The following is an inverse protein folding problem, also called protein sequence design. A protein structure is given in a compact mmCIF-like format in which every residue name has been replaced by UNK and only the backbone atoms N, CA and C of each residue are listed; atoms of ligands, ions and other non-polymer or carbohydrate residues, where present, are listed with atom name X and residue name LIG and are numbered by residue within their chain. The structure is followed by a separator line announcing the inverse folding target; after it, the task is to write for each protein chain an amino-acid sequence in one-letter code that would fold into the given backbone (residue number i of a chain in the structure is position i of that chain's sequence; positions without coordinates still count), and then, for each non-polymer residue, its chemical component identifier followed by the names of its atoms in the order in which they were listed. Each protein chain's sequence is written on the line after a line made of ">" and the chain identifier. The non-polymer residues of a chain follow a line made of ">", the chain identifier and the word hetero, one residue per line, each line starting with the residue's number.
data_IF_846965847825
#
_entry.id   IF_846965847825
#
_cell.length_a   1.000
_cell.length_b   1.000
_cell.length_c   1.000
_cell.angle_alpha   90.00
_cell.angle_beta   90.00
_cell.angle_gamma   90.00
#
_symmetry.space_group_name_H-M   'P 1'
#
loop_
_entity.id
_entity.type
_entity.pdbx_description
1 polymer ?
#
# COMPACT_ATOMS: atom_id res chain seq x y z
N UNK A 1 8.77 -12.58 -4.87
CA UNK A 1 8.13 -13.95 -4.55
C UNK A 1 8.45 -14.44 -3.69
N UNK A 2 7.32 -15.22 -2.66
CA UNK A 2 7.27 -15.73 -1.23
C UNK A 2 6.41 -16.38 -1.31
N UNK A 3 7.12 -17.74 -0.74
CA UNK A 3 5.81 -18.59 -0.64
C UNK A 3 5.86 -18.67 0.94
N UNK A 4 4.70 -18.58 2.03
CA UNK A 4 4.81 -19.05 3.56
C UNK A 4 5.16 -20.49 3.52
N UNK A 5 5.48 -20.83 4.67
CA UNK A 5 5.67 -22.24 5.52
C UNK A 5 4.11 -22.75 5.19
N UNK A 6 3.22 -22.33 5.46
CA UNK A 6 2.13 -23.60 5.55
C UNK A 6 1.82 -23.39 4.41
N UNK A 7 1.32 -25.22 4.50
CA UNK A 7 0.66 -25.77 3.15
C UNK A 7 -0.34 -25.79 3.35
N UNK A 8 -1.24 -26.12 1.82
CA UNK A 8 -2.60 -26.20 1.11
C UNK A 8 -3.02 -27.46 1.23
N UNK A 9 -4.14 -27.50 1.42
CA UNK A 9 -4.61 -28.69 0.64
C UNK A 9 -4.62 -28.90 -0.66
N UNK A 10 -4.28 -29.74 -1.73
CA UNK A 10 -4.25 -29.95 -3.01
C UNK A 10 -5.57 -30.24 -3.74
N UNK A 11 -6.28 -31.54 -2.42
CA UNK A 11 -7.52 -31.99 -3.19
C UNK A 11 -8.77 -31.03 -3.04
N UNK A 12 -8.38 -29.57 -2.47
CA UNK A 12 -9.76 -28.52 -2.83
C UNK A 12 -9.79 -27.80 -4.14
N UNK A 13 -10.74 -26.99 -4.61
CA UNK A 13 -10.68 -26.35 -5.84
C UNK A 13 -10.22 -24.78 -5.45
N UNK A 14 -9.78 -24.72 -4.47
CA UNK A 14 -8.87 -23.18 -4.02
C UNK A 14 -7.68 -23.68 -3.00
N UNK A 15 -6.95 -22.86 -3.35
CA UNK A 15 -5.37 -23.13 -2.80
C UNK A 15 -5.42 -21.85 -1.64
N UNK A 16 -4.95 -22.30 -0.43
CA UNK A 16 -4.46 -21.53 0.52
C UNK A 16 -3.29 -21.05 0.97
N UNK A 17 -2.51 -21.57 0.49
CA UNK A 17 -1.18 -21.23 0.19
C UNK A 17 -0.88 -19.53 0.25
N UNK A 18 -0.03 -19.26 1.75
CA UNK A 18 0.78 -18.13 1.31
C UNK A 18 1.38 -17.62 0.60
N UNK A 19 1.06 -16.91 -0.11
CA UNK A 19 1.59 -16.51 -1.50
C UNK A 19 1.84 -14.68 -1.91
N UNK A 20 2.82 -14.17 -1.73
CA UNK A 20 3.20 -12.67 -1.89
C UNK A 20 4.22 -12.47 -3.79
N UNK A 21 3.41 -12.08 -4.38
CA UNK A 21 4.02 -11.55 -5.37
C UNK A 21 3.97 -10.30 -5.38
N UNK A 22 5.38 -9.51 -5.66
CA UNK A 22 5.35 -8.23 -5.63
C UNK A 22 6.13 -8.18 -6.95
N UNK A 23 5.70 -7.01 -7.52
CA UNK A 23 6.38 -6.08 -8.92
C UNK A 23 6.65 -5.08 -8.82
N UNK A 24 8.01 -4.26 -8.59
CA UNK A 24 8.12 -3.01 -8.31
C UNK A 24 9.18 -2.15 -9.79
N UNK A 25 8.52 -1.13 -10.12
CA UNK A 25 9.11 -0.93 -11.37
C UNK A 25 9.80 0.55 -11.39
N UNK A 26 10.68 1.37 -12.02
CA UNK A 26 10.74 2.53 -11.09
C UNK A 26 12.17 2.84 -13.03
N UNK A 27 11.42 3.86 -13.09
CA UNK A 27 12.34 4.67 -14.52
C UNK A 27 12.48 6.06 -14.12
N UNK A 28 13.53 6.62 -14.56
CA UNK A 28 13.95 7.84 -14.33
C UNK A 28 14.92 8.01 -15.77
N UNK A 29 14.20 9.61 -16.41
CA UNK A 29 14.42 10.00 -17.68
C UNK A 29 14.47 11.53 -17.37
N UNK A 30 16.07 11.60 -17.91
CA UNK A 30 16.70 13.16 -18.03
C UNK A 30 16.75 13.67 -19.52
N UNK A 31 16.01 14.55 -20.08
CA UNK A 31 15.90 14.82 -21.40
C UNK A 31 15.91 16.46 -21.52
N UNK A 32 17.07 16.22 -22.46
CA UNK A 32 17.89 17.85 -23.20
C UNK A 32 16.74 18.28 -24.44
N UNK A 33 15.40 19.06 -24.01
CA UNK A 33 14.64 18.87 -25.40
C UNK A 33 15.72 20.18 -26.21
N UNK A 34 16.18 21.17 -25.48
CA UNK A 34 16.96 22.32 -26.06
C UNK A 34 18.42 22.48 -25.06
N UNK A 35 19.06 23.37 -25.50
CA UNK A 35 20.40 24.00 -24.92
C UNK A 35 20.04 24.06 -23.36
N UNK A 36 18.91 24.36 -23.21
CA UNK A 36 18.50 25.47 -22.14
C UNK A 36 16.60 24.97 -21.72
N UNK A 37 16.25 23.84 -22.41
CA UNK A 37 15.33 23.04 -21.39
C UNK A 37 15.21 21.79 -21.07
N UNK A 38 15.21 21.12 -19.59
CA UNK A 38 15.47 20.30 -19.60
C UNK A 38 14.00 19.55 -18.81
N UNK A 39 14.08 18.67 -19.02
CA UNK A 39 12.42 17.75 -18.97
C UNK A 39 12.79 16.55 -18.36
N UNK A 40 12.31 16.30 -17.39
CA UNK A 40 12.46 15.52 -16.52
C UNK A 40 11.10 14.33 -16.27
N UNK A 41 11.66 13.49 -16.01
CA UNK A 41 10.24 11.88 -15.93
C UNK A 41 10.78 11.47 -14.92
N UNK A 42 9.99 11.13 -13.94
CA UNK A 42 10.31 9.79 -12.85
C UNK A 42 9.00 9.14 -12.57
N UNK A 43 8.99 7.99 -13.20
CA UNK A 43 8.17 7.04 -12.28
C UNK A 43 8.59 5.96 -11.76
N UNK A 44 7.36 5.63 -10.79
CA UNK A 44 8.07 4.50 -9.95
C UNK A 44 6.56 3.92 -9.49
N UNK A 45 6.65 2.93 -8.96
CA UNK A 45 5.61 2.16 -8.41
C UNK A 45 5.55 0.38 -8.04
N UNK A 46 4.26 -0.39 -7.93
CA UNK A 46 4.38 -1.32 -7.78
C UNK A 46 3.14 -2.53 -7.89
N UNK A 47 2.89 -3.22 -7.87
CA UNK A 47 1.70 -4.01 -7.80
C UNK A 47 1.95 -5.30 -7.02
N UNK A 48 1.41 -5.63 -6.41
CA UNK A 48 1.52 -6.65 -5.32
C UNK A 48 0.24 -7.68 -4.99
N UNK A 49 0.58 -8.99 -5.06
CA UNK A 49 -0.82 -9.78 -5.23
C UNK A 49 -0.53 -10.76 -3.82
N UNK A 50 -1.44 -10.96 -2.97
CA UNK A 50 -2.02 -11.62 -1.89
C UNK A 50 -2.55 -12.30 -2.00
N UNK A 51 -2.28 -13.93 -1.73
CA UNK A 51 -3.04 -15.22 -1.62
C UNK A 51 -2.85 -16.20 0.04
N UNK A 52 -3.77 -16.05 0.55
CA UNK A 52 -3.57 -16.69 1.60
C UNK A 52 -4.75 -17.43 2.28
N UNK A 53 -4.61 -18.04 3.17
CA UNK A 53 -5.94 -18.49 4.25
C UNK A 53 -6.74 -17.48 4.61
N UNK A 54 -7.86 -18.14 4.51
CA UNK A 54 -8.82 -16.81 5.49
C UNK A 54 -8.34 -16.22 6.52
N UNK A 55 -7.79 -17.56 7.56
CA UNK A 55 -7.31 -17.22 8.74
C UNK A 55 -6.63 -16.11 8.87
N UNK A 56 -6.32 -15.41 9.93
CA UNK A 56 -5.17 -14.65 10.06
C UNK A 56 -3.69 -15.70 10.67
N UNK A 57 -2.67 -14.94 10.40
CA UNK A 57 -1.29 -15.84 11.07
C UNK A 57 -1.37 -16.01 12.29
N UNK A 58 -1.90 -15.28 13.38
CA UNK A 58 -1.75 -15.24 14.40
C UNK A 58 -2.97 -16.17 14.74
N UNK A 59 -4.12 -16.46 14.37
CA UNK A 59 -5.04 -17.17 14.97
C UNK A 59 -4.59 -18.59 14.62
N UNK A 60 -4.30 -18.93 13.36
CA UNK A 60 -3.25 -20.35 13.00
C UNK A 60 -2.26 -20.53 14.01
N UNK A 61 -1.39 -19.57 14.31
CA UNK A 61 -0.06 -20.05 15.21
C UNK A 61 -0.48 -20.00 17.05
N UNK A 62 -1.74 -19.56 17.12
CA UNK A 62 -2.28 -20.08 18.46
C UNK A 62 -3.28 -21.04 18.11
N UNK A 63 -3.59 -20.90 17.49
CA UNK A 63 -4.40 -22.57 17.48
C UNK A 63 -3.46 -23.78 17.67
N UNK A 64 -2.36 -23.68 16.69
CA UNK A 64 -1.35 -24.44 16.53
C UNK A 64 -0.62 -24.85 18.09
N UNK A 65 -0.45 -23.87 18.94
CA UNK A 65 0.37 -23.81 20.26
C UNK A 65 -0.87 -24.89 21.14
N UNK A 66 -1.89 -24.36 20.88
CA UNK A 66 -3.12 -24.85 21.88
C UNK A 66 -3.91 -26.06 21.47
N UNK A 67 -3.24 -26.70 20.52
CA UNK A 67 -3.64 -27.99 20.03
C UNK A 67 -2.32 -29.22 19.72
N UNK A 68 -1.85 -29.66 20.48
CA UNK A 68 -0.22 -30.07 20.90
C UNK A 68 -1.04 -31.47 19.64
N UNK A 69 0.10 -32.06 18.79
CA UNK A 69 0.09 -33.23 17.89
C UNK A 69 -0.74 -34.51 18.26
N UNK A 70 -0.70 -34.66 19.69
CA UNK A 70 -0.88 -35.64 20.26
C UNK A 70 -2.05 -35.69 20.81
N UNK A 71 -3.21 -34.81 20.93
CA UNK A 71 -4.38 -34.88 21.20
C UNK A 71 -5.43 -35.18 20.37
N UNK A 72 -5.31 -35.05 18.83
CA UNK A 72 -5.84 -35.87 17.45
C UNK A 72 -5.18 -35.38 16.72
N UNK A 73 -5.02 -36.26 15.16
CA UNK A 73 -4.53 -36.18 13.98
C UNK A 73 -5.29 -35.05 13.42
N UNK A 74 -4.39 -33.99 11.96
CA UNK A 74 -5.29 -33.29 11.61
C UNK A 74 -6.41 -33.45 10.82
N UNK A 75 -7.10 -34.72 9.80
CA UNK A 75 -7.74 -35.62 9.71
C UNK A 75 -7.63 -36.73 9.69
N UNK A 76 -8.54 -37.79 9.95
CA UNK A 76 -9.04 -38.95 10.00
C UNK A 76 -8.30 -39.38 8.99
N UNK A 77 -8.72 -41.13 9.06
CA UNK A 77 -8.45 -41.67 7.87
C UNK A 77 -9.83 -41.93 6.81
N UNK A 78 -10.83 -41.46 7.35
CA UNK A 78 -12.67 -41.76 7.00
C UNK A 78 -12.27 -39.98 6.58
N UNK A 79 -11.47 -39.27 6.40
CA UNK A 79 -11.47 -38.03 6.10
C UNK A 79 -12.41 -36.56 7.15
N UNK A 80 -12.39 -37.08 7.73
CA UNK A 80 -13.70 -36.45 8.93
C UNK A 80 -12.46 -35.66 10.03
N UNK A 81 -12.62 -34.22 10.50
CA UNK A 81 -11.81 -33.26 10.72
C UNK A 81 -12.52 -33.36 11.93
N UNK A 82 -11.36 -33.64 13.24
CA UNK A 82 -11.60 -33.73 14.60
C UNK A 82 -11.64 -32.32 15.46
N UNK A 83 -12.09 -31.92 16.49
CA UNK A 83 -12.11 -30.94 16.98
C UNK A 83 -11.85 -30.90 18.63
N UNK A 84 -11.45 -30.72 19.60
CA UNK A 84 -11.73 -30.53 21.18
C UNK A 84 -12.79 -29.96 21.32
N UNK A 85 -12.63 -28.62 21.30
CA UNK A 85 -14.12 -27.92 21.45
C UNK A 85 -14.17 -26.65 20.48
N UNK A 86 -15.44 -25.66 20.91
CA UNK A 86 -15.62 -24.67 19.75
C UNK A 86 -14.20 -23.45 20.18
N UNK A 87 -13.75 -23.80 21.07
CA UNK A 87 -12.52 -22.83 21.73
C UNK A 87 -11.18 -23.27 21.17
N UNK A 88 -10.99 -24.76 21.13
CA UNK A 88 -9.99 -25.39 20.50
C UNK A 88 -9.89 -25.41 19.22
N UNK A 89 -9.98 -24.80 18.21
CA UNK A 89 -10.14 -25.20 16.76
C UNK A 89 -9.18 -25.90 16.17
N UNK A 90 -9.12 -26.83 15.24
CA UNK A 90 -8.30 -27.37 14.57
C UNK A 90 -7.27 -26.62 13.43
N UNK A 91 -5.64 -26.19 13.84
CA UNK A 91 -5.42 -25.45 13.08
C UNK A 91 -4.72 -26.04 11.72
N UNK A 92 -4.74 -27.58 11.41
CA UNK A 92 -4.89 -27.74 9.81
C UNK A 92 -6.01 -26.99 9.46
N UNK A 93 -7.43 -27.50 9.60
CA UNK A 93 -8.88 -26.88 8.91
C UNK A 93 -8.74 -25.45 8.77
N UNK A 94 -8.28 -24.80 9.65
CA UNK A 94 -8.36 -23.70 9.81
C UNK A 94 -7.57 -22.39 8.69
N UNK A 95 -6.36 -23.67 8.68
CA UNK A 95 -5.58 -23.30 7.25
C UNK A 95 -6.09 -23.70 5.69
N UNK A 96 -7.02 -24.75 5.61
CA UNK A 96 -6.77 -25.34 4.57
C UNK A 96 -8.58 -25.68 4.17
N UNK A 97 -9.23 -25.37 4.80
CA UNK A 97 -10.16 -25.99 4.61
C UNK A 97 -11.41 -24.50 4.89
N UNK A 98 -11.13 -23.83 5.85
CA UNK A 98 -12.00 -22.34 6.04
C UNK A 98 -12.00 -22.02 4.88
N UNK A 99 -11.86 -21.60 3.75
CA UNK A 99 -11.52 -20.76 2.71
C UNK A 99 -10.43 -19.80 1.94
N UNK A 100 -10.58 -19.02 1.81
CA UNK A 100 -9.56 -18.51 0.78
C UNK A 100 -9.87 -16.45 1.24
N UNK A 101 -7.99 -15.82 1.48
CA UNK A 101 -8.27 -14.54 1.18
C UNK A 101 -7.19 -14.41 -0.46
N UNK A 102 -7.62 -13.30 -0.52
CA UNK A 102 -7.03 -12.56 -2.15
C UNK A 102 -7.17 -11.24 -2.55
N UNK A 103 -5.87 -10.24 -1.85
CA UNK A 103 -5.93 -9.18 -1.96
C UNK A 103 -4.80 -8.67 -3.54
N UNK A 104 -5.51 -7.96 -3.68
CA UNK A 104 -4.10 -6.46 -4.71
C UNK A 104 -4.45 -5.19 -3.88
N UNK A 105 -3.01 -4.82 -4.54
CA UNK A 105 -2.47 -3.70 -3.99
C UNK A 105 -1.46 -2.88 -5.09
N UNK A 106 -2.25 -2.18 -5.39
CA UNK A 106 -0.98 -0.96 -6.48
C UNK A 106 -0.55 -0.21 -6.31
N UNK A 107 0.82 0.99 -6.63
CA UNK A 107 1.04 2.26 -6.13
C UNK A 107 1.67 2.93 -7.51
N UNK A 108 1.24 3.83 -8.35
CA UNK A 108 1.89 4.68 -8.77
C UNK A 108 2.18 6.00 -8.26
N UNK A 109 3.70 6.37 -8.53
CA UNK A 109 4.10 7.75 -8.32
C UNK A 109 4.56 7.92 -10.26
N UNK A 110 4.10 9.25 -9.73
CA UNK A 110 4.87 9.92 -11.32
C UNK A 110 5.08 11.50 -10.92
N UNK A 111 6.41 11.86 -11.63
CA UNK A 111 6.66 13.38 -11.35
C UNK A 111 7.68 13.86 -13.03
N UNK A 112 6.54 15.25 -13.37
CA UNK A 112 7.55 15.34 -14.44
C UNK A 112 7.59 16.57 -14.12
N UNK A 113 8.40 17.07 -14.28
CA UNK A 113 9.10 18.42 -14.27
C UNK A 113 9.88 18.91 -15.22
N UNK A 114 9.53 20.44 -15.83
CA UNK A 114 10.19 20.97 -17.12
C UNK A 114 11.06 22.23 -16.30
N UNK A 115 12.28 22.24 -16.80
CA UNK A 115 13.30 23.00 -16.42
C UNK A 115 13.92 24.25 -17.40
N UNK A 116 13.23 25.42 -17.42
CA UNK A 116 14.13 25.96 -18.39
C UNK A 116 15.04 27.79 -17.81
N UNK A 117 16.35 27.30 -18.56
CA UNK A 117 16.97 28.96 -18.81
C UNK A 117 16.65 29.38 -19.20
N UNK A 118 17.01 30.46 -18.31
CA UNK A 118 16.02 31.85 -18.98
C UNK A 118 16.94 33.12 -19.41
N UNK A 119 18.25 32.26 -19.49
CA UNK A 119 19.72 33.45 -19.46
C UNK A 119 19.38 34.52 -20.81
N UNK A 120 18.49 34.32 -21.70
CA UNK A 120 18.09 34.86 -23.21
C UNK A 120 17.66 36.20 -22.42
N UNK A 121 16.87 36.59 -20.93
CA UNK A 121 16.18 37.38 -20.54
C UNK A 121 17.37 37.95 -19.36
N UNK A 122 17.77 37.12 -18.69
CA UNK A 122 19.23 37.62 -17.69
C UNK A 122 19.60 36.22 -17.24
N UNK A 123 21.04 36.65 -17.17
CA UNK A 123 22.00 35.15 -16.64
C UNK A 123 21.55 34.95 -15.40
N UNK A 124 21.94 33.60 -14.93
CA UNK A 124 21.10 33.25 -13.56
C UNK A 124 19.72 33.02 -13.24
N UNK A 125 18.72 33.40 -14.23
CA UNK A 125 17.47 33.40 -14.60
C UNK A 125 16.48 32.22 -14.63
N UNK A 126 16.35 31.20 -13.85
CA UNK A 126 15.39 29.63 -14.22
C UNK A 126 14.38 29.73 -13.82
N UNK A 127 13.59 28.98 -14.73
CA UNK A 127 11.85 28.67 -14.22
C UNK A 127 11.71 27.16 -14.29
N UNK A 128 11.26 26.51 -13.31
CA UNK A 128 11.08 25.69 -13.16
C UNK A 128 9.39 25.25 -12.78
N UNK A 129 8.74 23.95 -13.66
CA UNK A 129 7.50 23.39 -13.34
C UNK A 129 7.50 21.99 -13.14
N UNK A 130 6.65 22.20 -12.09
CA UNK A 130 6.84 20.29 -11.72
C UNK A 130 5.24 19.86 -11.46
N UNK A 131 5.19 18.97 -12.12
CA UNK A 131 3.86 18.18 -12.21
C UNK A 131 3.73 16.81 -11.43
N UNK A 132 2.96 16.17 -10.58
CA UNK A 132 3.00 15.23 -9.66
C UNK A 132 1.67 14.61 -9.61
N UNK A 133 1.65 12.86 -10.41
CA UNK A 133 0.65 12.38 -9.64
C UNK A 133 1.02 11.22 -9.28
N UNK A 134 0.26 10.77 -7.89
CA UNK A 134 0.19 9.71 -7.28
C UNK A 134 -1.32 8.59 -6.85
N UNK A 135 -1.04 7.30 -7.38
CA UNK A 135 -2.62 6.94 -6.88
C UNK A 135 -2.03 5.58 -6.41
N UNK A 136 -3.06 5.08 -4.94
CA UNK A 136 -2.57 3.94 -4.71
C UNK A 136 -4.11 3.53 -4.61
N UNK A 137 -4.18 2.01 -5.16
CA UNK A 137 -5.88 1.11 -4.67
C UNK A 137 -5.62 -0.16 -3.70
N UNK A 138 -5.95 -0.38 -3.54
CA UNK A 138 -6.86 -1.81 -2.35
C UNK A 138 -7.93 -2.36 -2.65
N UNK A 139 -7.52 -3.59 -3.27
CA UNK A 139 -9.31 -4.68 -3.23
C UNK A 139 -8.55 -5.73 -2.62
N UNK A 140 -9.49 -6.16 -2.02
CA UNK A 140 -9.88 -7.60 -1.54
C UNK A 140 -10.49 -8.80 -1.48
N UNK A 141 -10.84 -9.98 -1.72
CA UNK A 141 -12.10 -10.83 -1.39
C UNK A 141 -11.68 -11.31 -0.49
N UNK A 142 -12.72 -11.86 0.28
CA UNK A 142 -12.26 -13.09 1.26
C UNK A 142 -13.67 -13.99 0.99
N UNK A 143 -13.26 -15.67 0.79
CA UNK A 143 -14.46 -16.16 0.73
C UNK A 143 -14.00 -17.05 1.83
N UNK A 144 -15.47 -17.77 2.51
CA UNK A 144 -15.41 -18.32 3.56
C UNK A 144 -16.59 -19.83 3.56
N UNK A 145 -15.71 -20.68 4.53
CA UNK A 145 -16.36 -22.06 4.12
C UNK A 145 -16.18 -22.62 5.86
N UNK A 146 -17.11 -23.09 6.47
CA UNK A 146 -16.67 -24.14 7.89
C UNK A 146 -16.72 -25.41 7.73
N UNK A 147 -16.18 -26.90 7.89
CA UNK A 147 -15.79 -27.78 7.55
C UNK A 147 -16.74 -28.41 8.42
N UNK A 148 -17.64 -29.55 8.15
CA UNK A 148 -17.96 -30.53 9.68
C UNK A 148 -16.69 -30.86 10.29
N UNK A 149 -17.12 -30.37 12.27
CA UNK A 149 -16.69 -30.88 12.63
C UNK A 149 -16.64 -31.80 13.73
N UNK A 150 -16.19 -32.96 13.79
CA UNK A 150 -16.35 -34.39 14.91
C UNK A 150 -15.54 -33.83 16.12
N UNK A 151 -16.34 -34.73 17.29
CA UNK A 151 -15.29 -34.64 18.48
C UNK A 151 -14.07 -35.61 17.98
N UNK A 152 -13.57 -35.41 19.06
CA UNK A 152 -12.24 -36.33 19.34
C UNK A 152 -12.40 -37.86 19.28
N UNK A 153 -12.22 -39.05 18.20
CA UNK A 153 -12.76 -40.46 18.38
C UNK A 153 -11.75 -41.11 19.91
N UNK A 154 -12.15 -41.85 20.64
CA UNK A 154 -11.49 -42.46 22.22
C UNK A 154 -11.63 -43.89 21.40
N UNK A 155 -12.34 -44.17 20.73
CA UNK A 155 -12.23 -45.88 20.77
C UNK A 155 -12.35 -46.20 18.81
N UNK A 156 -12.42 -47.70 18.94
CA UNK A 156 -13.32 -47.92 17.56
C UNK A 156 -14.17 -49.07 17.61
N UNK A 157 -15.52 -49.31 17.20
CA UNK A 157 -16.35 -50.36 17.02
C UNK A 157 -15.39 -51.69 16.73
N UNK A 158 -16.24 -52.84 16.70
CA UNK A 158 -15.90 -54.28 16.27
C UNK A 158 -15.70 -53.98 15.01
N UNK A 159 -16.21 -53.44 14.16
CA UNK A 159 -15.85 -53.33 12.67
C UNK A 159 -14.33 -52.65 12.46
N UNK A 160 -13.46 -52.08 12.99
CA UNK A 160 -12.47 -50.90 12.95
C UNK A 160 -12.79 -49.56 12.78
N UNK A 161 -13.94 -49.08 12.62
CA UNK A 161 -14.67 -47.97 12.33
C UNK A 161 -14.19 -46.94 13.58
N UNK A 162 -14.03 -45.69 13.58
CA UNK A 162 -13.95 -44.62 14.68
C UNK A 162 -15.00 -44.21 15.29
N UNK A 163 -14.98 -44.37 16.25
CA UNK A 163 -16.19 -43.74 17.35
C UNK A 163 -15.98 -42.22 17.72
N UNK A 164 -16.98 -41.58 17.03
CA UNK A 164 -16.99 -40.32 16.66
C UNK A 164 -18.21 -39.81 16.60
N UNK A 165 -18.37 -38.58 16.89
CA UNK A 165 -19.92 -37.52 16.59
C UNK A 165 -19.60 -36.16 16.13
N UNK A 166 -20.86 -36.10 15.27
CA UNK A 166 -20.64 -34.57 14.94
C UNK A 166 -20.75 -33.43 16.33
N UNK A 167 -19.81 -32.37 15.97
CA UNK A 167 -20.02 -31.35 16.97
C UNK A 167 -20.60 -30.27 16.22
N UNK A 168 -20.08 -29.75 15.53
CA UNK A 168 -21.02 -28.50 14.02
C UNK A 168 -21.42 -29.33 12.97
N UNK A 169 -22.35 -29.03 11.94
CA UNK A 169 -22.12 -29.02 10.74
C UNK A 169 -21.64 -27.59 10.10
N UNK A 170 -20.56 -27.65 8.92
CA UNK A 170 -20.27 -26.77 8.49
C UNK A 170 -21.00 -26.47 7.05
N UNK A 171 -20.61 -25.41 6.34
CA UNK A 171 -21.21 -24.83 5.16
C UNK A 171 -20.81 -25.48 3.95
N UNK A 172 -22.04 -26.11 2.64
CA UNK A 172 -21.32 -26.70 1.68
C UNK A 172 -20.99 -25.71 1.01
N UNK A 173 -21.43 -24.69 0.87
CA UNK A 173 -20.70 -23.49 0.01
C UNK A 173 -20.13 -22.30 0.64
N UNK A 174 -18.53 -21.94 -0.32
CA UNK A 174 -18.09 -20.60 -0.16
C UNK A 174 -19.07 -19.51 0.02
N UNK A 175 -19.08 -19.20 0.93
CA UNK A 175 -19.63 -17.57 1.48
C UNK A 175 -19.27 -16.65 0.62
N UNK A 176 -19.45 -15.71 0.17
CA UNK A 176 -18.70 -14.36 -0.10
C UNK A 176 -18.83 -13.01 0.92
N UNK A 177 -17.60 -12.55 1.30
CA UNK A 177 -16.98 -11.03 1.35
C UNK A 177 -16.30 -10.48 0.81
N UNK A 178 -16.62 -9.52 0.06
CA UNK A 178 -15.83 -9.02 -0.61
C UNK A 178 -15.69 -7.56 0.48
N UNK A 179 -14.54 -7.06 0.60
CA UNK A 179 -14.58 -5.46 1.09
C UNK A 179 -14.26 -4.62 -0.12
N UNK A 180 -14.99 -3.38 -0.05
CA UNK A 180 -15.04 -2.43 -1.06
C UNK A 180 -13.16 -2.09 -1.21
N UNK A 181 -13.21 -1.68 -2.65
CA UNK A 181 -12.22 -1.30 -3.26
C UNK A 181 -11.81 0.20 -2.24
N UNK A 182 -10.54 0.68 -1.99
CA UNK A 182 -10.34 1.47 -1.38
C UNK A 182 -8.77 2.23 -1.70
N UNK A 183 -9.15 3.64 -2.23
CA UNK A 183 -7.67 4.00 -2.91
C UNK A 183 -7.55 5.63 -2.87
N UNK A 184 -6.66 6.33 -2.85
CA UNK A 184 -6.34 7.53 -2.84
C UNK A 184 -5.67 7.90 -4.17
N UNK A 185 -5.68 8.84 -4.49
CA UNK A 185 -5.32 9.75 -5.74
C UNK A 185 -4.56 11.09 -5.12
N UNK A 186 -3.34 11.34 -5.35
CA UNK A 186 -2.68 13.01 -5.04
C UNK A 186 -2.31 13.65 -6.61
N UNK A 187 -2.45 14.45 -6.30
CA UNK A 187 -1.97 15.76 -7.80
C UNK A 187 -1.29 16.84 -6.81
N UNK A 188 -0.06 17.01 -7.63
CA UNK A 188 0.78 18.31 -6.90
C UNK A 188 0.99 18.77 -8.23
N UNK A 189 1.35 20.46 -8.33
CA UNK A 189 1.45 21.38 -8.63
C UNK A 189 2.26 22.40 -8.11
N UNK A 190 3.51 22.48 -8.88
CA UNK A 190 4.46 23.31 -8.15
C UNK A 190 5.53 24.29 -9.73
N UNK A 191 5.27 25.37 -9.59
CA UNK A 191 6.08 26.53 -10.35
C UNK A 191 6.74 27.14 -9.55
N UNK A 192 8.13 26.95 -9.72
CA UNK A 192 9.00 28.07 -8.73
C UNK A 192 10.20 28.99 -10.32
N UNK A 193 10.89 29.91 -9.56
CA UNK A 193 11.37 30.98 -10.23
C UNK A 193 12.46 31.37 -9.50
N UNK A 194 13.56 30.84 -10.21
CA UNK A 194 15.03 30.85 -8.67
C UNK A 194 15.83 32.32 -10.11
N UNK A 195 16.16 32.86 -9.28
CA UNK A 195 17.74 34.22 -9.64
C UNK A 195 18.49 34.15 -8.81
N UNK A 196 20.10 33.71 -9.34
CA UNK A 196 20.81 33.36 -8.69
C UNK A 196 22.32 34.04 -9.38
N UNK A 197 22.59 34.98 -8.86
CA UNK A 197 23.90 36.22 -10.03
C UNK A 197 24.50 36.64 -8.74
N UNK A 198 26.03 36.33 -8.98
CA UNK A 198 27.22 37.29 -8.63
C UNK A 198 27.80 38.11 -9.61
N UNK A 199 27.50 39.90 -8.37
CA UNK A 199 28.41 41.09 -9.60
C UNK A 199 29.17 41.45 -8.68
N UNK A 200 30.45 41.19 -8.99
CA UNK A 200 31.53 41.67 -8.30
C UNK A 200 31.42 41.39 -7.16
N UNK A 201 31.51 41.92 -6.06
CA UNK A 201 31.33 41.85 -4.46
C UNK A 201 29.96 41.34 -4.42
N UNK A 202 28.91 41.26 -4.75
CA UNK A 202 27.35 41.09 -4.48
C UNK A 202 26.94 39.95 -4.66
N UNK A 203 26.46 39.67 -3.90
CA UNK A 203 25.45 37.93 -4.38
C UNK A 203 24.34 37.75 -4.33
N UNK A 204 23.48 37.41 -5.23
CA UNK A 204 21.63 37.78 -4.72
C UNK A 204 21.57 36.26 -5.33
N UNK A 205 20.79 35.34 -4.46
CA UNK A 205 19.87 34.71 -4.38
C UNK A 205 18.35 35.05 -4.28
N UNK A 206 17.52 34.62 -5.18
CA UNK A 206 16.60 34.80 -5.20
C UNK A 206 15.51 33.24 -5.32
N UNK A 207 14.23 32.89 -4.60
CA UNK A 207 13.34 32.19 -5.25
C UNK A 207 12.04 32.99 -5.12
N UNK A 208 10.87 32.46 -5.57
CA UNK A 208 9.94 32.20 -5.78
C UNK A 208 8.85 31.22 -6.43
N UNK A 209 7.91 30.70 -5.22
CA UNK A 209 7.66 29.40 -5.26
C UNK A 209 5.89 29.62 -5.42
N UNK A 210 5.11 29.00 -6.17
CA UNK A 210 3.46 28.53 -6.32
C UNK A 210 3.39 27.21 -6.02
N UNK A 211 2.78 26.51 -5.08
CA UNK A 211 1.94 25.09 -5.33
C UNK A 211 0.69 25.15 -4.64
N UNK A 212 0.45 23.78 -5.07
CA UNK A 212 -0.84 23.40 -5.27
C UNK A 212 -0.87 21.79 -5.08
N UNK A 213 -1.86 21.60 -4.22
CA UNK A 213 -1.51 20.00 -4.12
C UNK A 213 -3.81 19.73 -3.82
N UNK A 214 -3.97 19.08 -4.81
CA UNK A 214 -4.92 17.79 -4.19
C UNK A 214 -4.81 16.65 -3.99
N UNK A 215 -5.31 15.81 -3.10
CA UNK A 215 -5.24 14.84 -1.72
C UNK A 215 -7.05 14.26 -1.87
N UNK A 216 -6.99 12.90 -2.74
CA UNK A 216 -8.11 12.21 -2.49
C UNK A 216 -8.49 10.98 -1.85
N UNK A 217 -8.87 10.92 -0.49
CA UNK A 217 -9.31 9.54 -0.39
C UNK A 217 -10.43 8.49 -0.60
N UNK A 218 -11.11 9.03 -1.77
CA UNK A 218 -12.18 8.44 -2.23
C UNK A 218 -13.44 9.25 -1.72
N UNK A 219 -13.70 10.39 -0.67
CA UNK A 219 -14.51 11.29 -0.12
C UNK A 219 -15.27 11.97 -1.33
N UNK A 220 -16.58 12.81 -0.82
CA UNK A 220 -17.07 13.41 -1.51
C UNK A 220 -16.01 14.90 -2.04
N UNK A 221 -15.41 15.54 -1.61
CA UNK A 221 -14.39 16.07 -1.73
C UNK A 221 -13.23 16.26 -1.15
N UNK A 222 -11.82 16.39 -2.72
CA UNK A 222 -10.85 16.24 -2.04
C UNK A 222 -10.17 17.29 -1.28
N UNK A 223 -8.95 17.35 -0.55
CA UNK A 223 -8.37 17.81 0.62
C UNK A 223 -7.40 18.76 -0.32
N UNK A 224 -8.18 20.22 -0.88
CA UNK A 224 -6.87 21.12 -1.49
C UNK A 224 -6.20 22.13 -0.41
N UNK A 225 -4.85 22.08 -0.74
CA UNK A 225 -4.04 23.38 -0.27
C UNK A 225 -3.15 23.61 -1.12
N UNK A 226 -2.90 25.07 -1.19
CA UNK A 226 -2.27 26.05 -2.15
C UNK A 226 -1.07 26.97 -1.52
N UNK A 227 -0.43 27.67 -1.87
CA UNK A 227 0.90 28.27 -0.95
C UNK A 227 1.87 28.97 -2.00
N UNK A 228 2.33 29.80 -1.78
CA UNK A 228 3.22 30.86 -2.08
C UNK A 228 4.75 30.94 -1.14
N UNK A 229 5.25 30.51 -1.74
CA UNK A 229 6.71 31.19 -1.18
C UNK A 229 7.62 31.69 -1.76
N UNK A 230 8.61 32.88 -1.17
CA UNK A 230 9.40 33.45 -1.48
C UNK A 230 10.63 33.40 -0.45
N UNK A 231 12.01 33.70 -1.36
CA UNK A 231 13.28 33.54 -0.20
C UNK A 231 13.91 34.50 -1.51
N UNK A 232 14.86 35.68 -0.30
CA UNK A 232 15.93 37.07 -1.04
C UNK A 232 17.12 37.10 0.10
N UNK A 233 18.08 36.32 -0.41
CA UNK A 233 19.19 36.04 -0.02
C UNK A 233 20.21 36.81 -0.69
N UNK A 234 21.14 38.08 0.09
CA UNK A 234 22.17 38.83 -0.65
C UNK A 234 22.99 38.44 0.35
N UNK A 235 24.43 38.70 -0.54
CA UNK A 235 25.48 38.01 0.28
C UNK A 235 26.65 39.41 0.02
N UNK A 236 27.93 40.28 0.69
CA UNK A 236 27.99 41.24 0.35
C UNK A 236 29.68 40.93 0.57
N UNK A 237 30.56 40.98 0.04
CA UNK A 237 32.00 40.56 0.17
C UNK A 237 32.33 39.39 0.80
N UNK A 238 31.35 38.24 0.83
CA UNK A 238 31.11 36.98 1.12
C UNK A 238 31.32 37.07 3.19
N UNK A 239 31.16 38.70 3.44
CA UNK A 239 31.64 38.76 4.94
C UNK A 239 29.86 39.17 5.39
N UNK A 240 29.11 39.56 4.90
CA UNK A 240 27.63 40.08 5.50
C UNK A 240 26.53 39.81 4.27
N UNK A 241 25.80 38.84 5.35
CA UNK A 241 24.78 38.11 4.73
C UNK A 241 23.20 38.58 5.23
N UNK A 242 22.45 39.01 4.38
CA UNK A 242 21.11 39.01 4.91
C UNK A 242 20.57 38.20 3.85
N UNK A 243 19.58 37.43 4.80
CA UNK A 243 18.13 36.72 3.99
C UNK A 243 16.88 36.90 4.54
N UNK A 244 15.89 37.28 4.00
CA UNK A 244 14.38 37.20 4.16
C UNK A 244 13.64 36.28 3.87
N UNK A 245 12.90 35.29 4.23
CA UNK A 245 11.71 34.49 3.66
C UNK A 245 10.69 34.92 3.77
N UNK A 246 9.35 34.41 3.82
CA UNK A 246 7.77 34.58 3.67
C UNK A 246 7.24 32.83 2.92
N UNK A 247 6.09 32.76 3.97
CA UNK A 247 5.23 31.69 3.10
C UNK A 247 3.73 32.45 2.98
N UNK A 248 3.09 32.03 2.18
CA UNK A 248 1.13 32.03 2.62
C UNK A 248 0.80 30.68 2.01
N UNK A 249 0.03 29.99 3.16
CA UNK A 249 -0.73 28.76 2.51
C UNK A 249 -2.26 28.60 3.15
N UNK A 250 -2.85 28.53 2.30
CA UNK A 250 -4.38 28.49 1.80
C UNK A 250 -4.85 26.97 1.86
N UNK A 251 -6.06 26.29 2.38
CA UNK A 251 -6.45 25.45 2.77
C UNK A 251 -8.31 25.40 2.20
N UNK A 252 -8.65 24.62 2.33
CA UNK A 252 -10.12 24.63 2.05
C UNK A 252 -10.39 24.17 3.52
N UNK A 253 -9.81 23.57 4.54
CA UNK A 253 -10.44 23.39 5.78
C UNK A 253 -10.45 24.64 6.44
N UNK A 254 -10.33 25.59 6.08
CA UNK A 254 -10.63 26.68 6.55
C UNK A 254 -12.10 27.78 6.23
N UNK A 255 -12.76 28.24 6.81
CA UNK A 255 -13.50 28.90 6.10
C UNK A 255 -13.15 30.22 4.80
N UNK A 256 -13.73 30.32 4.31
CA UNK A 256 -13.39 32.07 3.46
C UNK A 256 -12.97 32.79 4.22
N UNK A 257 -11.95 33.45 3.55
CA UNK A 257 -11.71 34.67 4.53
C UNK A 257 -10.51 34.72 5.98
N UNK A 258 -10.48 33.26 6.15
CA UNK A 258 -9.55 32.71 7.01
C UNK A 258 -8.31 31.59 6.60
N UNK A 259 -8.40 31.36 4.99
CA UNK A 259 -7.73 30.74 4.62
C UNK A 259 -6.27 31.14 4.26
#
# INVERSE_FOLDING_TARGET
>A
HENGIMGSDKTLPYDTQSKLNRYNIRANVDLDLTKTTLLRFNVGGYLQNLRKSRSSTDELFQAAFETPPFVHPAVYSDGTIPRVSNTRKNPWAMNTQNGYYRGGKSKLESLFSLEQNLKMITPGLKMKVTFAFDTYNENFVTRGKEPDYYSVAKSRNDEGELVHSILSYGSEFLDHSSNANYGNQSTYLEAAVTYNRTFDKHALDALFLYNQRSYDWGDVQPNRTQGIAGRLSYTFDRRYISEFNFGYNGSENFAKGKR
#
